data_IF_263351357248
#
_entry.id   IF_263351357248
#
_cell.length_a   1.000
_cell.length_b   1.000
_cell.length_c   1.000
_cell.angle_alpha   90.00
_cell.angle_beta   90.00
_cell.angle_gamma   90.00
#
_symmetry.space_group_name_H-M   'P 1'
#
loop_
_entity.id
_entity.type
_entity.pdbx_description
1 polymer ?
#
# COMPACT_ATOMS: atom_id res chain seq x y z
N UNK A 1 4.58 -16.77 -3.90
CA UNK A 1 5.92 -15.65 -4.31
C UNK A 1 6.14 -15.08 -3.27
N UNK A 2 8.16 -15.21 -3.56
CA UNK A 2 8.50 -14.58 -1.96
C UNK A 2 9.05 -12.92 -2.61
N UNK A 3 9.45 -11.80 -1.95
CA UNK A 3 9.82 -10.69 -1.98
C UNK A 3 10.23 -10.43 -2.83
N UNK A 4 11.62 -11.11 -3.09
CA UNK A 4 12.26 -11.21 -4.23
C UNK A 4 11.76 -11.24 -5.58
N UNK A 5 10.99 -12.76 -5.61
CA UNK A 5 9.99 -12.58 -7.16
C UNK A 5 9.08 -11.62 -7.39
N UNK A 6 8.42 -10.76 -5.99
CA UNK A 6 7.45 -9.86 -5.88
C UNK A 6 8.32 -8.84 -6.83
N UNK A 7 9.76 -8.26 -6.29
CA UNK A 7 10.70 -7.03 -6.93
C UNK A 7 10.91 -7.40 -8.40
N UNK A 8 10.94 -8.66 -8.57
CA UNK A 8 10.97 -8.99 -10.55
C UNK A 8 9.71 -8.71 -11.02
N UNK A 9 8.76 -8.96 -10.43
CA UNK A 9 7.09 -9.28 -11.21
C UNK A 9 6.97 -7.67 -10.91
N UNK A 10 7.55 -6.73 -10.22
CA UNK A 10 6.93 -5.24 -10.46
C UNK A 10 7.73 -4.37 -10.66
N UNK A 11 8.88 -5.07 -11.81
CA UNK A 11 10.53 -3.70 -12.33
C UNK A 11 11.20 -3.41 -11.28
N UNK A 12 11.13 -3.43 -9.62
CA UNK A 12 11.82 -2.61 -8.73
C UNK A 12 13.26 -3.40 -9.07
N UNK A 13 13.72 -4.17 -9.41
CA UNK A 13 15.32 -4.87 -9.20
C UNK A 13 16.20 -3.79 -9.81
N UNK A 14 15.74 -2.54 -9.89
CA UNK A 14 16.56 -1.30 -10.93
C UNK A 14 16.97 -0.68 -9.66
N UNK A 15 16.24 -0.67 -8.62
CA UNK A 15 15.93 0.65 -7.20
C UNK A 15 16.78 0.42 -6.17
N UNK A 16 17.36 1.02 -5.44
CA UNK A 16 18.34 1.04 -4.32
C UNK A 16 17.36 -0.01 -3.73
N UNK A 17 17.95 -0.80 -2.55
CA UNK A 17 17.40 -2.01 -2.26
C UNK A 17 16.54 -1.06 -0.84
N UNK A 18 16.59 -0.42 -0.36
CA UNK A 18 16.28 0.70 0.59
C UNK A 18 14.75 0.97 -0.04
N UNK A 19 14.90 1.30 -1.11
CA UNK A 19 13.59 1.87 -2.15
C UNK A 19 12.91 0.86 -2.23
N UNK A 20 12.94 -0.48 -2.35
CA UNK A 20 12.39 -1.90 -3.11
C UNK A 20 12.00 -1.93 -1.54
N UNK A 21 12.42 -2.34 -0.30
CA UNK A 21 11.73 -2.75 1.13
C UNK A 21 10.66 -1.85 1.45
N UNK A 22 10.62 -0.50 1.11
CA UNK A 22 9.90 0.32 0.99
C UNK A 22 8.39 0.73 0.40
N UNK A 23 9.18 0.33 -0.81
CA UNK A 23 7.37 -0.17 -2.14
C UNK A 23 6.99 -1.55 -1.28
N UNK A 24 7.82 -2.73 -0.98
CA UNK A 24 7.66 -3.72 -0.78
C UNK A 24 6.64 -4.39 0.63
N UNK A 25 7.16 -3.27 1.18
CA UNK A 25 6.15 -3.22 2.68
C UNK A 25 4.51 -2.48 2.63
N UNK A 26 4.56 -2.09 1.61
CA UNK A 26 3.02 -0.98 1.16
C UNK A 26 2.41 -1.89 0.51
N UNK A 27 2.54 -2.91 -0.26
CA UNK A 27 2.01 -3.78 -1.32
C UNK A 27 1.44 -4.77 -0.84
N UNK A 28 -0.14 -4.35 -1.43
CA UNK A 28 -1.12 -5.91 -1.30
C UNK A 28 -0.86 -6.99 -2.19
N UNK A 29 -1.75 -7.82 -1.72
CA UNK A 29 -2.06 -9.36 -2.38
C UNK A 29 -3.21 -8.57 -3.41
N UNK A 30 -3.84 -7.88 -3.50
CA UNK A 30 -5.14 -8.16 -4.20
C UNK A 30 -5.51 -6.32 -4.04
N UNK A 31 -5.77 -5.28 -5.10
CA UNK A 31 -6.11 -4.29 -5.43
C UNK A 31 -7.38 -3.91 -4.41
N UNK A 32 -7.18 -2.35 -3.41
CA UNK A 32 -8.47 -2.71 -2.51
C UNK A 32 -10.18 -2.12 -3.58
N UNK A 33 -11.01 -2.53 -3.16
CA UNK A 33 -11.97 -2.32 -3.86
C UNK A 33 -12.35 -0.17 -2.95
N UNK A 34 -12.83 -0.04 -4.14
CA UNK A 34 -13.28 2.10 -3.53
C UNK A 34 -14.16 1.71 -2.85
N UNK A 35 -15.44 0.91 -2.98
CA UNK A 35 -16.16 0.86 -1.68
C UNK A 35 -15.63 0.23 -0.43
N UNK A 36 -15.15 -0.62 -0.56
CA UNK A 36 -14.43 -1.13 0.80
C UNK A 36 -13.97 0.00 1.49
N UNK A 37 -13.05 0.68 1.14
CA UNK A 37 -12.60 1.96 1.84
C UNK A 37 -13.77 2.83 1.94
N UNK A 38 -14.76 3.01 1.46
CA UNK A 38 -15.72 3.93 1.74
C UNK A 38 -15.87 3.34 3.07
N UNK A 39 -16.75 2.33 3.04
CA UNK A 39 -17.45 1.29 4.08
C UNK A 39 -16.95 1.47 5.06
N UNK A 40 -15.44 1.57 5.21
CA UNK A 40 -14.04 0.94 6.20
C UNK A 40 -13.88 2.71 6.44
N UNK A 41 -13.91 3.71 6.09
CA UNK A 41 -14.02 5.22 6.47
C UNK A 41 -15.28 5.47 7.13
N UNK A 42 -16.11 4.82 6.83
CA UNK A 42 -17.45 5.46 7.76
C UNK A 42 -17.85 4.73 8.93
N UNK A 43 -17.54 3.09 8.56
CA UNK A 43 -17.73 2.20 10.01
C UNK A 43 -16.60 2.69 10.96
N UNK A 44 -15.38 3.48 10.66
CA UNK A 44 -14.25 3.54 12.00
C UNK A 44 -14.70 5.35 12.14
N UNK A 45 -15.63 5.67 11.37
CA UNK A 45 -16.26 7.22 11.34
C UNK A 45 -15.13 8.51 11.64
N UNK A 46 -14.05 8.07 10.55
CA UNK A 46 -13.32 8.94 9.83
C UNK A 46 -13.51 9.32 8.92
N UNK A 47 -13.73 9.51 8.16
CA UNK A 47 -14.71 10.20 7.17
C UNK A 47 -16.00 9.44 6.32
N UNK A 48 -17.62 10.00 6.48
CA UNK A 48 -18.74 10.43 6.05
C UNK A 48 -19.61 11.19 6.01
N UNK A 49 -20.64 10.73 4.45
CA UNK A 49 -21.24 12.06 4.29
C UNK A 49 -22.86 12.19 5.80
N UNK A 50 -22.76 12.79 6.20
CA UNK A 50 -24.81 13.79 6.69
C UNK A 50 -25.17 14.10 6.18
N UNK A 51 -26.10 14.90 7.18
CA UNK A 51 -27.41 15.61 6.38
C UNK A 51 -26.89 17.21 5.94
N UNK A 52 -25.62 17.05 6.40
CA UNK A 52 -25.32 18.63 6.19
C UNK A 52 -23.44 18.86 5.20
N UNK A 53 -23.27 17.73 4.57
CA UNK A 53 -22.31 17.24 4.35
C UNK A 53 -21.22 16.16 5.10
N UNK A 54 -20.16 15.93 4.75
CA UNK A 54 -19.11 15.07 5.02
C UNK A 54 -18.67 15.92 6.42
N UNK A 55 -18.51 14.78 7.28
CA UNK A 55 -18.30 14.43 8.55
C UNK A 55 -16.81 13.62 9.20
N UNK A 56 -16.19 13.73 10.44
CA UNK A 56 -15.13 13.12 10.73
C UNK A 56 -13.96 13.28 10.65
N UNK A 57 -13.08 13.09 11.28
CA UNK A 57 -11.28 13.59 11.58
C UNK A 57 -10.64 13.99 10.14
N UNK A 58 -11.26 13.55 8.92
CA UNK A 58 -10.58 14.00 7.86
C UNK A 58 -11.19 15.02 7.49
N UNK A 59 -12.56 15.18 7.94
CA UNK A 59 -13.11 16.38 7.47
C UNK A 59 -12.67 17.56 8.20
N UNK A 60 -12.82 17.39 9.57
CA UNK A 60 -12.34 18.27 10.57
C UNK A 60 -10.86 19.34 9.98
N UNK A 61 -9.66 18.07 9.69
CA UNK A 61 -8.60 18.10 9.42
C UNK A 61 -8.33 19.04 8.01
N UNK A 62 -8.90 18.35 7.35
CA UNK A 62 -9.08 19.29 6.15
C UNK A 62 -9.63 21.24 6.06
N UNK A 63 -10.81 21.24 6.99
CA UNK A 63 -11.24 22.56 7.49
C UNK A 63 -9.93 23.42 8.15
N UNK A 64 -9.61 22.22 9.19
CA UNK A 64 -9.04 23.26 10.07
C UNK A 64 -7.32 23.84 9.82
N UNK A 65 -7.17 23.10 8.83
CA UNK A 65 -5.10 23.37 8.52
C UNK A 65 -5.06 24.07 7.43
N UNK A 66 -3.78 24.64 7.09
CA UNK A 66 -3.06 25.85 6.29
C UNK A 66 -2.15 25.08 5.79
N UNK A 67 -1.75 24.00 6.39
CA UNK A 67 -1.03 22.77 4.96
C UNK A 67 -1.50 22.28 3.75
N UNK A 68 -0.82 23.22 2.54
CA UNK A 68 -1.89 23.10 1.47
C UNK A 68 -1.54 21.85 0.78
N UNK A 69 -0.11 21.04 0.94
CA UNK A 69 -0.10 19.67 0.46
C UNK A 69 -1.12 18.47 1.32
N UNK A 70 -1.38 18.88 2.72
CA UNK A 70 -2.16 18.06 2.99
C UNK A 70 -3.60 18.22 2.47
N UNK A 71 -4.13 19.33 2.34
CA UNK A 71 -5.45 19.49 1.48
C UNK A 71 -5.23 19.12 0.07
N UNK A 72 -4.08 19.02 -0.71
CA UNK A 72 -4.33 18.16 -1.94
C UNK A 72 -3.97 16.61 -1.78
N UNK A 73 -3.93 16.02 -0.82
CA UNK A 73 -4.03 14.94 -0.34
C UNK A 73 -4.91 14.06 -0.16
N UNK A 74 -6.01 15.30 0.92
CA UNK A 74 -7.35 14.85 1.15
C UNK A 74 -8.32 15.19 -0.03
N UNK A 75 -7.96 16.34 -0.93
CA UNK A 75 -8.18 16.45 -1.99
C UNK A 75 -8.81 15.65 -2.97
N UNK A 76 -7.24 14.86 -3.26
CA UNK A 76 -7.10 13.54 -4.23
C UNK A 76 -7.80 11.97 -3.72
N UNK A 77 -7.68 11.90 -2.56
CA UNK A 77 -8.53 10.86 -1.52
C UNK A 77 -9.86 11.07 -2.33
N UNK A 78 -10.31 12.32 -1.82
CA UNK A 78 -11.84 12.55 -2.15
C UNK A 78 -12.48 12.34 -3.66
N UNK A 79 -11.37 12.81 -4.59
CA UNK A 79 -11.69 12.93 -6.13
C UNK A 79 -11.72 11.57 -6.30
N UNK A 80 -10.46 10.57 -5.88
CA UNK A 80 -10.29 8.70 -5.49
C UNK A 80 -11.66 8.19 -5.16
N UNK A 81 -12.40 8.22 -4.35
CA UNK A 81 -13.21 7.72 -3.68
C UNK A 81 -14.84 8.24 -4.12
N UNK A 82 -15.22 9.28 -3.88
CA UNK A 82 -16.60 10.17 -4.11
C UNK A 82 -16.48 11.20 -5.43
N UNK A 83 -15.24 11.51 -5.97
CA UNK A 83 -15.16 11.83 -6.93
C UNK A 83 -16.32 11.28 -8.24
N UNK A 84 -16.57 12.48 -9.54
CA UNK A 84 -17.47 11.89 -10.45
C UNK A 84 -16.77 10.72 -11.49
N UNK A 85 -15.52 10.61 -11.44
CA UNK A 85 -14.84 9.54 -12.07
C UNK A 85 -14.52 8.21 -11.02
N UNK A 86 -15.98 7.70 -10.78
CA UNK A 86 -16.00 6.24 -9.49
C UNK A 86 -14.58 5.66 -9.97
N UNK A 87 -13.70 5.81 -8.91
CA UNK A 87 -12.71 4.16 -9.81
C UNK A 87 -12.98 2.78 -8.46
N UNK A 88 -13.35 1.99 -9.28
CA UNK A 88 -13.80 0.79 -8.96
C UNK A 88 -12.52 0.50 -7.93
N UNK A 89 -11.74 0.44 -8.08
CA UNK A 89 -10.20 0.22 -7.52
C UNK A 89 -9.20 0.89 -7.27
N UNK A 90 -8.49 1.00 -5.63
CA UNK A 90 -7.05 1.36 -6.13
C UNK A 90 -6.23 0.80 -5.84
N UNK A 91 -5.52 0.90 -7.02
CA UNK A 91 -4.08 -0.10 -7.25
C UNK A 91 -3.35 -0.20 -6.28
N UNK A 92 -3.42 -0.83 -4.90
CA UNK A 92 -2.19 -1.06 -4.46
C UNK A 92 -1.64 -2.37 -4.41
N UNK A 93 -1.91 -3.21 -5.49
CA UNK A 93 -0.48 -3.95 -5.87
C UNK A 93 0.25 -3.60 -7.10
N UNK A 94 0.39 -2.01 -6.71
CA UNK A 94 1.51 -1.33 -8.01
C UNK A 94 1.92 -0.40 -7.06
N UNK A 95 3.45 -0.56 -7.73
CA UNK A 95 4.25 0.01 -6.91
C UNK A 95 3.71 1.40 -6.34
N UNK A 96 4.00 2.63 -7.71
CA UNK A 96 3.56 3.71 -7.53
C UNK A 96 2.68 4.04 -6.74
N UNK A 97 1.14 3.90 -7.23
CA UNK A 97 -0.06 3.80 -6.15
C UNK A 97 -0.06 3.25 -5.25
N UNK A 98 0.47 2.29 -4.62
CA UNK A 98 0.91 1.55 -3.55
C UNK A 98 1.74 2.62 -2.66
N UNK A 99 2.16 3.24 -2.87
CA UNK A 99 3.17 4.20 -2.20
C UNK A 99 2.36 5.67 -1.93
N UNK A 100 1.87 6.09 -3.14
CA UNK A 100 0.72 6.99 -2.95
C UNK A 100 -0.30 6.86 -1.91
N UNK A 101 -0.95 5.43 -1.82
CA UNK A 101 -1.80 5.31 -1.34
C UNK A 101 -1.01 5.26 0.20
N UNK A 102 -0.54 4.87 0.50
CA UNK A 102 0.13 4.23 1.71
C UNK A 102 0.46 6.08 2.27
N UNK A 103 0.75 6.78 1.59
CA UNK A 103 1.10 8.23 2.19
C UNK A 103 0.06 9.10 2.46
N UNK A 104 -1.16 8.60 1.90
CA UNK A 104 -2.39 8.91 2.26
C UNK A 104 -2.91 8.22 3.21
N UNK A 105 -2.84 7.22 3.42
CA UNK A 105 -3.21 6.72 4.56
C UNK A 105 -2.85 7.10 6.22
N UNK A 106 -1.18 7.56 6.00
CA UNK A 106 -0.26 8.49 7.14
C UNK A 106 -0.92 9.34 7.27
N UNK A 107 -0.85 10.36 6.29
CA UNK A 107 -1.85 11.38 6.37
C UNK A 107 -2.94 11.17 7.52
N UNK A 108 -4.23 10.50 6.90
CA UNK A 108 -5.28 10.27 7.49
C UNK A 108 -5.24 9.50 9.04
N UNK A 109 -4.03 8.61 9.39
CA UNK A 109 -4.09 8.30 10.90
C UNK A 109 -3.39 9.21 11.22
N UNK A 110 -2.45 10.32 11.21
CA UNK A 110 -1.61 11.59 12.07
C UNK A 110 -2.88 12.37 12.43
N UNK A 111 -4.14 11.81 11.62
CA UNK A 111 -5.07 12.78 11.72
C UNK A 111 -5.97 12.58 13.09
N UNK A 112 -5.94 11.17 13.32
CA UNK A 112 -7.14 10.54 13.94
C UNK A 112 -6.74 10.73 15.99
N UNK A 113 -5.76 11.28 16.21
CA UNK A 113 -5.32 11.85 17.66
C UNK A 113 -5.31 10.14 18.37
N UNK A 114 -5.11 9.01 17.62
CA UNK A 114 -5.31 7.95 18.30
C UNK A 114 -3.93 7.45 18.82
N UNK A 115 -4.49 6.27 19.78
CA UNK A 115 -2.89 5.59 20.24
C UNK A 115 -1.96 5.28 19.22
N UNK A 116 -0.75 4.57 19.09
CA UNK A 116 -0.04 4.23 18.65
C UNK A 116 -0.88 2.18 17.97
N UNK A 117 -1.29 2.25 19.15
CA UNK A 117 -1.69 0.66 19.19
C UNK A 117 -2.55 0.76 17.51
N UNK A 118 -3.91 1.54 18.53
CA UNK A 118 -5.30 1.78 17.89
C UNK A 118 -4.58 2.23 16.30
N UNK A 119 -3.64 3.34 16.03
CA UNK A 119 -3.27 3.28 14.75
C UNK A 119 -2.76 2.54 13.83
N UNK A 120 -1.90 1.58 14.85
CA UNK A 120 -1.53 0.14 13.99
C UNK A 120 -2.70 -0.73 13.63
N UNK A 121 -3.61 -0.94 14.42
CA UNK A 121 -5.16 -1.37 14.25
C UNK A 121 -5.54 -1.23 13.15
N UNK A 122 -5.99 0.39 12.94
CA UNK A 122 -6.47 0.77 12.18
C UNK A 122 -5.60 0.10 10.47
N UNK A 123 -4.05 0.84 10.58
CA UNK A 123 -3.54 0.28 8.95
C UNK A 123 -3.69 -1.11 9.01
N UNK A 124 -3.38 -1.84 9.75
CA UNK A 124 -3.53 -3.61 9.51
C UNK A 124 -5.32 -3.64 9.17
N UNK A 125 -6.25 -3.05 9.43
CA UNK A 125 -7.47 -3.32 8.93
C UNK A 125 -7.88 -2.58 7.55
N UNK A 126 -6.99 -1.76 7.37
CA UNK A 126 -6.79 -0.73 5.82
C UNK A 126 -6.52 -1.73 4.73
N UNK A 127 -5.30 -2.09 5.23
CA UNK A 127 -4.59 -3.29 4.18
C UNK A 127 -5.13 -4.72 4.22
N UNK A 128 -5.85 -5.61 5.10
CA UNK A 128 -6.28 -6.23 5.20
C UNK A 128 -7.59 -6.80 4.24
N UNK A 129 -8.43 -5.28 3.55
CA UNK A 129 -9.30 -4.78 2.18
C UNK A 129 -8.42 -5.90 1.26
N UNK A 130 -6.73 -5.24 1.18
CA UNK A 130 -6.42 -6.14 -0.10
C UNK A 130 -5.87 -7.24 0.23
N UNK A 131 -6.44 -8.16 1.28
CA UNK A 131 -5.56 -9.28 0.98
C UNK A 131 -4.42 -9.15 2.23
N UNK A 132 -4.11 -8.00 2.90
CA UNK A 132 -2.68 -7.72 3.83
C UNK A 132 -1.65 -7.47 2.75
N UNK A 133 -0.82 -6.93 3.79
CA UNK A 133 0.70 -6.65 3.58
C UNK A 133 2.09 -8.01 3.32
N UNK A 134 2.20 -9.23 2.37
CA UNK A 134 2.96 -10.69 2.98
C UNK A 134 3.95 -9.95 2.89
N UNK A 135 4.60 -9.00 2.16
CA UNK A 135 5.78 -8.45 2.56
C UNK A 135 7.02 -7.57 3.23
N UNK A 136 5.45 -7.10 4.19
CA UNK A 136 5.43 -5.99 5.19
C UNK A 136 6.71 -6.92 6.28
N UNK A 137 6.99 -7.75 6.71
CA UNK A 137 7.92 -8.33 7.46
C UNK A 137 9.24 -8.11 6.56
N UNK A 138 9.54 -7.91 5.64
CA UNK A 138 10.73 -8.42 4.47
C UNK A 138 11.68 -7.28 4.97
N UNK A 139 12.93 -7.60 5.28
CA UNK A 139 13.99 -6.64 5.32
C UNK A 139 15.38 -6.99 4.65
N UNK A 140 16.19 -6.26 4.83
CA UNK A 140 17.48 -6.19 3.84
C UNK A 140 17.86 -7.82 3.42
N UNK A 141 18.20 -8.27 5.10
CA UNK A 141 18.77 -9.59 5.08
C UNK A 141 17.88 -11.03 4.19
N UNK A 142 16.50 -10.48 4.51
CA UNK A 142 15.60 -11.31 4.51
C UNK A 142 15.50 -11.65 2.44
N UNK A 143 15.87 -10.51 2.20
CA UNK A 143 15.59 -9.69 0.63
C UNK A 143 17.02 -10.30 -0.31
N UNK A 144 18.30 -10.39 0.34
CA UNK A 144 19.45 -10.48 -0.06
C UNK A 144 19.78 -12.19 0.12
N UNK A 145 19.00 -12.84 1.08
CA UNK A 145 19.03 -14.41 0.66
C UNK A 145 17.96 -15.03 -0.21
N UNK A 146 16.53 -14.64 -0.44
CA UNK A 146 16.00 -14.87 -1.41
C UNK A 146 16.71 -14.41 -2.95
N UNK A 147 17.22 -13.27 -3.18
CA UNK A 147 17.86 -12.92 -4.37
C UNK A 147 18.91 -14.19 -4.37
N UNK A 148 20.13 -14.28 -3.63
CA UNK A 148 21.24 -15.38 -3.71
C UNK A 148 20.43 -16.80 -4.11
N UNK A 149 19.12 -16.76 -3.56
CA UNK A 149 18.58 -18.41 -3.81
C UNK A 149 17.94 -18.75 -5.05
N UNK A 150 17.39 -17.57 -5.37
CA UNK A 150 17.24 -17.21 -7.10
C UNK A 150 18.09 -17.38 -7.84
N UNK A 151 19.25 -16.88 -7.89
CA UNK A 151 20.45 -17.04 -8.89
C UNK A 151 20.95 -18.36 -8.92
N UNK A 152 20.90 -18.95 -7.11
CA UNK A 152 21.50 -20.44 -7.44
C UNK A 152 20.82 -21.22 -8.25
N UNK A 153 19.21 -21.06 -8.22
CA UNK A 153 18.29 -22.05 -8.81
C UNK A 153 18.58 -21.90 -10.22
N UNK A 154 18.52 -20.84 -10.85
CA UNK A 154 19.04 -20.60 -12.56
C UNK A 154 20.10 -20.74 -12.74
N UNK A 155 21.34 -21.06 -12.05
CA UNK A 155 22.51 -21.19 -12.31
C UNK A 155 22.47 -22.95 -12.32
N UNK A 156 21.66 -23.65 -11.31
CA UNK A 156 21.54 -24.97 -11.27
C UNK A 156 20.12 -25.82 -12.27
N UNK A 157 19.66 -25.06 -12.95
CA UNK A 157 18.80 -25.44 -13.78
C UNK A 157 19.42 -25.20 -15.27
N UNK A 158 20.14 -23.98 -15.45
CA UNK A 158 21.33 -24.28 -16.60
C UNK A 158 22.39 -25.05 -16.76
N UNK A 159 22.90 -25.37 -16.07
CA UNK A 159 23.70 -26.53 -16.10
C UNK A 159 23.07 -27.64 -16.17
N UNK A 160 22.29 -28.50 -15.49
CA UNK A 160 21.27 -29.09 -16.03
C UNK A 160 20.86 -28.91 -17.67
N UNK A 161 19.86 -28.22 -17.69
CA UNK A 161 19.68 -28.15 -19.25
C UNK A 161 21.08 -28.50 -20.22
N UNK A 162 22.23 -27.73 -20.06
CA UNK A 162 23.35 -28.20 -20.84
C UNK A 162 23.36 -29.64 -20.69
N UNK A 163 23.56 -30.04 -19.61
CA UNK A 163 23.98 -31.86 -19.31
C UNK A 163 22.58 -32.73 -20.15
N UNK A 164 21.69 -32.03 -20.38
CA UNK A 164 20.95 -32.81 -20.81
C UNK A 164 20.74 -32.80 -22.41
N UNK A 165 21.52 -31.79 -23.14
CA UNK A 165 21.51 -31.36 -24.63
C UNK A 165 23.02 -32.12 -25.01
N UNK A 166 23.26 -32.85 -24.20
CA UNK A 166 24.69 -33.79 -24.41
C UNK A 166 24.21 -35.28 -24.38
#
# INVERSE_FOLDING_TARGET
MNAYERTLQADLVELPETQQLEILQVLTLQNIAAQDVITWLRERKLWFEGQQGYRGPVQAAYAGTDNIQLKDAIDYLWATLFGDQKVSQIRTTEPQWAMEVNGVLEVVLGLTDLPEDEEEQLRISFYEMGGGRPWRGTNAAALAAEKAAHEQALAEAEVKRLADEE
#
